data_IF_295700572646
#
_entry.id   IF_295700572646
#
_cell.length_a   1.000
_cell.length_b   1.000
_cell.length_c   1.000
_cell.angle_alpha   90.00
_cell.angle_beta   90.00
_cell.angle_gamma   90.00
#
_symmetry.space_group_name_H-M   'P 1'
#
loop_
_entity.id
_entity.type
_entity.pdbx_description
1 polymer ?
#
# COMPACT_ATOMS: atom_id res chain seq x y z
N UNK A 1 -12.12 -19.24 -4.34
CA UNK A 1 -12.33 -18.53 -4.97
C UNK A 1 -10.57 -18.31 -5.13
N UNK A 2 -10.04 -18.19 -6.65
CA UNK A 2 -8.42 -18.60 -6.65
C UNK A 2 -7.94 -17.15 -6.32
N UNK A 3 -8.42 -16.06 -6.07
CA UNK A 3 -7.88 -14.79 -5.84
C UNK A 3 -6.94 -14.57 -4.16
N UNK A 4 -8.09 -15.27 -3.27
CA UNK A 4 -7.46 -15.18 -1.53
C UNK A 4 -6.38 -15.94 -1.80
N UNK A 5 -5.82 -17.27 -2.17
CA UNK A 5 -4.96 -18.01 -2.79
C UNK A 5 -3.60 -17.74 -3.12
N UNK A 6 -4.01 -16.75 -4.10
CA UNK A 6 -2.78 -15.64 -4.20
C UNK A 6 -2.48 -15.14 -3.57
N UNK A 7 -3.14 -14.28 -2.80
CA UNK A 7 -2.90 -13.41 -1.77
C UNK A 7 -1.78 -14.17 -0.63
N UNK A 8 -2.37 -15.04 -0.28
CA UNK A 8 -1.33 -16.03 0.81
C UNK A 8 -0.11 -16.60 0.66
N UNK A 9 -0.09 -16.85 -0.55
CA UNK A 9 1.37 -17.34 -1.22
C UNK A 9 1.85 -15.87 -1.24
N UNK A 10 1.64 -14.80 -1.55
CA UNK A 10 3.02 -13.89 -1.53
C UNK A 10 3.22 -13.12 0.06
N UNK A 11 2.26 -13.55 0.96
CA UNK A 11 2.73 -13.60 2.60
C UNK A 11 4.29 -14.21 2.72
N UNK A 12 3.69 -15.52 2.06
CA UNK A 12 4.94 -16.34 2.92
C UNK A 12 6.04 -16.77 1.78
N UNK A 13 6.33 -16.07 0.51
CA UNK A 13 7.59 -15.92 -0.29
C UNK A 13 7.99 -14.51 0.30
N UNK A 14 7.02 -13.63 0.53
CA UNK A 14 7.87 -12.01 0.47
C UNK A 14 7.98 -11.84 2.03
N UNK A 15 7.80 -12.38 3.01
CA UNK A 15 7.41 -12.52 4.60
C UNK A 15 8.77 -11.86 5.36
N UNK A 16 9.74 -11.22 4.66
CA UNK A 16 11.29 -10.80 4.87
C UNK A 16 11.13 -9.58 4.01
N UNK A 17 11.01 -8.44 3.10
CA UNK A 17 11.08 -7.71 2.84
C UNK A 17 12.09 -6.94 3.45
N UNK A 18 13.51 -7.38 2.95
CA UNK A 18 14.53 -5.83 3.67
C UNK A 18 13.89 -4.61 3.04
N UNK A 19 13.70 -3.87 4.55
CA UNK A 19 13.07 -2.41 4.22
C UNK A 19 13.63 -1.68 3.86
N UNK A 20 14.32 -1.75 1.97
CA UNK A 20 15.20 -0.98 1.47
C UNK A 20 14.47 0.90 1.70
N UNK A 21 15.18 1.80 2.06
CA UNK A 21 14.51 2.94 2.62
C UNK A 21 14.36 3.43 1.27
N UNK A 22 13.06 3.46 0.82
CA UNK A 22 12.08 4.16 -0.55
C UNK A 22 12.35 5.61 -0.12
N UNK A 23 13.28 6.16 -1.29
CA UNK A 23 13.65 7.80 -1.41
C UNK A 23 12.21 8.09 -1.97
N UNK A 24 11.32 8.81 -1.46
CA UNK A 24 10.61 9.72 -1.76
C UNK A 24 10.64 10.82 -1.90
N UNK A 25 10.00 11.72 -2.69
CA UNK A 25 9.66 13.22 -2.66
C UNK A 25 8.64 13.75 -2.06
N UNK A 26 9.36 14.97 -1.71
CA UNK A 26 7.49 15.64 -0.47
C UNK A 26 6.60 15.32 -0.86
N UNK A 27 6.13 15.77 -2.42
CA UNK A 27 4.72 15.18 -3.15
C UNK A 27 4.38 13.52 -2.85
N UNK A 28 5.42 12.56 -3.03
CA UNK A 28 5.04 11.27 -2.54
C UNK A 28 4.71 10.89 -1.12
N UNK A 29 5.86 11.40 -0.37
CA UNK A 29 5.51 11.17 1.08
C UNK A 29 4.33 12.08 1.51
N UNK A 30 3.93 12.74 1.29
CA UNK A 30 2.79 13.39 1.10
C UNK A 30 1.55 12.40 0.85
N UNK A 31 1.39 12.13 -0.20
CA UNK A 31 0.34 11.38 -0.89
C UNK A 31 0.43 10.03 0.24
N UNK A 32 1.59 9.38 0.46
CA UNK A 32 1.59 8.20 1.33
C UNK A 32 0.90 8.36 2.77
N UNK A 33 1.22 9.78 3.44
CA UNK A 33 0.42 10.14 4.60
C UNK A 33 -1.08 10.12 3.94
N UNK A 34 -1.51 10.36 3.51
CA UNK A 34 -2.62 10.74 3.21
C UNK A 34 -3.44 8.80 2.60
N UNK A 35 -3.12 8.50 2.06
CA UNK A 35 -3.22 6.80 1.89
C UNK A 35 -3.25 6.53 3.43
N UNK A 36 -1.83 6.36 3.96
CA UNK A 36 -2.31 5.79 5.64
C UNK A 36 -3.42 6.39 6.53
N UNK A 37 -4.03 8.29 6.04
CA UNK A 37 -5.05 8.22 7.21
C UNK A 37 -6.50 7.92 6.10
N UNK A 38 -6.15 7.63 5.07
CA UNK A 38 -7.74 6.99 4.47
C UNK A 38 -7.95 6.10 4.66
N UNK A 39 -6.84 5.10 4.74
CA UNK A 39 -7.11 4.01 5.43
C UNK A 39 -7.40 3.53 6.66
N UNK A 40 -7.39 4.90 7.68
CA UNK A 40 -7.98 4.68 8.96
C UNK A 40 -9.24 4.44 9.01
N UNK A 41 -9.78 4.91 8.16
CA UNK A 41 -11.87 5.12 7.70
C UNK A 41 -12.11 4.30 6.94
N UNK A 42 -11.03 3.22 6.53
CA UNK A 42 -11.62 2.23 4.88
C UNK A 42 -11.92 1.66 6.19
N UNK A 43 -13.21 0.02 5.33
CA UNK A 43 -13.45 -0.92 6.80
C UNK A 43 -13.16 -2.00 5.46
N UNK A 44 -13.18 -2.61 4.60
CA UNK A 44 -13.07 -3.54 3.60
C UNK A 44 -11.82 -3.06 2.53
N UNK A 45 -11.71 -4.34 1.99
CA UNK A 45 -10.83 -4.49 0.42
C UNK A 45 -10.76 -3.28 -0.31
N UNK A 46 -12.46 -2.99 -0.67
CA UNK A 46 -12.43 -2.29 -2.07
C UNK A 46 -12.48 -0.55 -1.17
N UNK A 47 -12.69 -0.26 0.23
CA UNK A 47 -12.28 0.66 0.25
C UNK A 47 -11.02 0.61 0.57
N UNK A 48 -10.39 -0.08 0.77
CA UNK A 48 -8.56 0.14 0.62
C UNK A 48 -7.95 0.27 -0.30
N UNK A 49 -8.34 -0.36 -1.54
CA UNK A 49 -8.10 0.02 -2.81
C UNK A 49 -8.87 1.40 -3.23
N UNK A 50 -9.92 1.78 -3.30
CA UNK A 50 -10.24 2.96 -3.10
C UNK A 50 -9.93 3.97 -2.99
N UNK A 51 -9.18 4.11 -1.34
CA UNK A 51 -8.12 5.10 -0.56
C UNK A 51 -6.95 5.74 -1.58
N UNK A 52 -6.36 4.46 -2.62
CA UNK A 52 -5.51 4.95 -2.86
C UNK A 52 -6.11 5.94 -4.50
N UNK A 53 -6.77 5.38 -5.01
CA UNK A 53 -7.41 5.79 -6.01
C UNK A 53 -8.09 7.24 -5.72
N UNK A 54 -8.62 7.43 -4.81
CA UNK A 54 -9.20 8.86 -4.28
C UNK A 54 -8.08 9.40 -4.12
N UNK A 55 -6.48 9.35 -3.22
CA UNK A 55 -5.76 10.47 -2.96
C UNK A 55 -4.94 10.88 -4.12
N UNK A 56 -4.96 9.50 -5.44
CA UNK A 56 -3.76 9.60 -6.57
C UNK A 56 -5.17 10.60 -7.42
N UNK A 57 -6.45 10.80 -7.39
CA UNK A 57 -6.91 11.93 -7.72
C UNK A 57 -7.46 13.26 -7.05
N UNK A 58 -6.89 13.67 -5.61
CA UNK A 58 -6.72 14.51 -5.25
C UNK A 58 -5.45 15.03 -5.34
N UNK A 59 -4.62 14.32 -5.63
CA UNK A 59 -3.11 14.64 -5.70
C UNK A 59 -2.92 14.89 -7.33
N UNK A 60 -3.80 15.34 -8.27
CA UNK A 60 -3.19 14.75 -9.53
C UNK A 60 -2.10 13.74 -9.78
N UNK A 61 -2.31 12.19 -9.10
CA UNK A 61 -1.01 11.82 -9.55
C UNK A 61 -1.79 10.42 -10.27
N UNK A 62 -1.38 9.63 -11.34
CA UNK A 62 -1.32 8.65 -11.87
C UNK A 62 -1.47 7.48 -10.40
N UNK A 63 -2.93 6.88 -10.35
CA UNK A 63 -2.81 5.80 -9.40
C UNK A 63 -1.82 4.72 -9.57
N UNK A 64 -1.42 4.19 -10.90
CA UNK A 64 0.06 3.35 -11.24
C UNK A 64 1.16 3.29 -10.41
N UNK A 65 1.12 5.02 -10.36
CA UNK A 65 2.50 5.43 -9.88
C UNK A 65 2.52 5.51 -8.02
N UNK A 66 1.23 5.55 -7.31
CA UNK A 66 1.34 5.66 -6.19
C UNK A 66 1.00 3.71 -5.88
N UNK A 67 0.64 3.10 -6.86
CA UNK A 67 0.41 1.27 -6.26
C UNK A 67 2.01 0.89 -6.32
N UNK A 68 2.63 1.52 -7.11
CA UNK A 68 4.59 1.36 -7.41
C UNK A 68 5.30 1.69 -6.20
N UNK A 69 5.19 2.57 -5.79
CA UNK A 69 5.72 3.44 -4.32
C UNK A 69 5.09 2.56 -3.61
N UNK A 70 3.56 2.10 -3.08
CA UNK A 70 3.01 0.82 -1.82
C UNK A 70 3.85 -0.09 -2.08
N UNK A 71 3.93 -0.49 -3.33
CA UNK A 71 4.67 -2.16 -3.18
C UNK A 71 6.19 -1.83 -3.25
N UNK A 72 6.89 -0.71 -3.25
CA UNK A 72 8.55 -0.60 -3.09
C UNK A 72 8.33 -0.93 -1.55
N UNK A 73 7.33 0.27 -0.73
CA UNK A 73 7.75 0.36 1.35
C UNK A 73 7.02 -1.18 1.38
N UNK A 74 6.14 -1.65 1.12
CA UNK A 74 5.60 -2.84 1.47
C UNK A 74 5.95 -3.82 1.21
N UNK A 75 6.66 -4.38 0.28
CA UNK A 75 6.99 -5.48 -0.47
C UNK A 75 8.45 -5.40 -1.43
N UNK A 76 8.91 -4.07 -0.69
CA UNK A 76 10.65 -3.86 -1.83
C UNK A 76 10.52 -3.99 -3.68
N UNK A 77 9.35 -4.62 -3.71
CA UNK A 77 9.28 -4.59 -5.51
C UNK A 77 8.00 -3.43 -5.78
N UNK A 78 8.59 -3.05 -7.11
CA UNK A 78 7.87 -2.20 -7.98
C UNK A 78 6.18 -3.03 -8.77
N UNK A 79 5.88 -3.62 -8.28
CA UNK A 79 4.71 -4.85 -8.58
C UNK A 79 4.59 -5.57 -7.36
N UNK A 80 2.79 -5.46 -7.14
CA UNK A 80 2.03 -6.70 -6.39
C UNK A 80 1.26 -6.79 -6.61
N UNK A 81 0.25 -7.58 -5.63
CA UNK A 81 -0.84 -8.23 -5.73
C UNK A 81 -1.79 -7.08 -5.63
N UNK A 82 -3.17 -7.06 -5.77
CA UNK A 82 -4.70 -5.92 -5.38
C UNK A 82 -4.21 -5.58 -4.19
N UNK A 83 -4.40 -3.97 -4.02
CA UNK A 83 -4.05 -3.63 -2.98
C UNK A 83 -4.94 -3.95 -1.62
N UNK A 84 -6.30 -3.96 -1.68
CA UNK A 84 -6.57 -3.87 -1.30
C UNK A 84 -7.27 -5.62 -0.54
N UNK A 85 -7.07 -6.82 -1.15
CA UNK A 85 -6.79 -7.87 -0.50
C UNK A 85 -5.46 -8.01 0.24
N UNK A 86 -4.17 -7.27 -0.41
CA UNK A 86 -3.05 -7.29 0.72
C UNK A 86 -3.65 -6.65 1.69
N UNK A 87 -4.24 -5.62 1.92
CA UNK A 87 -4.35 -5.32 3.49
C UNK A 87 -5.42 -5.54 4.34
N UNK A 88 -5.98 -6.39 3.76
CA UNK A 88 -6.83 -7.36 4.43
C UNK A 88 -5.83 -8.45 5.05
N UNK A 89 -5.31 -9.16 4.32
CA UNK A 89 -4.35 -10.12 4.64
C UNK A 89 -3.00 -9.89 5.56
N UNK A 90 -2.45 -8.72 5.05
CA UNK A 90 -1.20 -8.18 6.29
C UNK A 90 -2.00 -7.83 7.22
N UNK A 91 -3.04 -7.16 7.52
CA UNK A 91 -4.15 -5.81 8.70
C UNK A 91 -3.66 -4.69 8.53
N UNK A 92 -4.65 -4.17 7.57
CA UNK A 92 -4.79 -2.68 8.43
C UNK A 92 -3.76 -1.83 8.76
N UNK A 93 -3.65 -2.22 10.29
CA UNK A 93 -2.53 -1.39 11.05
C UNK A 93 -1.47 -1.22 10.80
N UNK A 94 -1.13 -3.19 10.17
CA UNK A 94 0.31 -2.85 10.12
C UNK A 94 0.95 -2.14 8.43
N UNK A 95 0.07 -2.48 7.26
CA UNK A 95 0.17 -0.96 6.51
C UNK A 95 0.31 0.22 7.16
N UNK A 96 -0.88 0.57 7.36
CA UNK A 96 -0.43 2.08 8.04
C UNK A 96 0.93 2.20 8.82
N UNK A 97 1.22 1.54 9.74
CA UNK A 97 2.34 1.76 10.25
C UNK A 97 3.58 1.70 9.59
N UNK A 98 3.91 1.07 8.44
CA UNK A 98 4.92 1.34 7.60
C UNK A 98 4.82 2.34 6.46
N UNK A 99 3.50 2.90 6.54
CA UNK A 99 3.24 3.61 5.39
C UNK A 99 3.98 4.83 5.77
N UNK A 100 3.19 5.26 7.58
CA UNK A 100 3.75 6.60 8.20
C UNK A 100 5.44 6.49 8.65
N UNK A 101 5.75 5.21 9.12
CA UNK A 101 7.60 5.09 9.14
C UNK A 101 8.44 5.65 7.50
N UNK A 102 7.71 5.23 6.66
CA UNK A 102 8.75 5.31 4.99
C UNK A 102 8.18 6.72 5.10
N UNK A 103 7.58 7.35 5.36
CA UNK A 103 7.04 8.63 5.31
C UNK A 103 7.12 10.15 5.65
N UNK A 104 8.32 9.90 7.34
CA UNK A 104 8.67 10.67 8.14
C UNK A 104 10.54 11.22 7.48
#
# INVERSE_FOLDING_TARGET
DKRIEYAMNWVEDFGAAELQSVELTNEEASAIRKIALALGSAEDEDGYQGAVFDVAKEEGIRPGNLFRILYKILLGSPQGPRFGPYVAAVGKKSVIKELLKSSN
#
